data_IF_829490956453
#
_entry.id   IF_829490956453
#
_cell.length_a   1.000
_cell.length_b   1.000
_cell.length_c   1.000
_cell.angle_alpha   90.00
_cell.angle_beta   90.00
_cell.angle_gamma   90.00
#
_symmetry.space_group_name_H-M   'P 1'
#
loop_
_entity.id
_entity.type
_entity.pdbx_description
1 polymer ?
#
# COMPACT_ATOMS: atom_id res chain seq x y z
N UNK A 1 -1.79 -25.31 -0.27
CA UNK A 1 -1.79 -24.04 0.53
C UNK A 1 -3.43 -24.22 0.80
N UNK A 2 -3.37 -22.86 1.71
CA UNK A 2 -5.03 -22.40 1.74
C UNK A 2 -5.35 -21.61 0.80
N UNK A 3 -6.29 -21.97 -0.02
CA UNK A 3 -6.90 -20.59 -0.76
C UNK A 3 -7.12 -19.39 -0.43
N UNK A 4 -7.82 -19.34 0.69
CA UNK A 4 -8.10 -17.83 0.92
C UNK A 4 -6.47 -17.70 1.95
N UNK A 5 -5.98 -18.02 2.53
CA UNK A 5 -4.53 -17.83 2.68
C UNK A 5 -3.78 -17.18 1.99
N UNK A 6 -3.87 -17.80 0.92
CA UNK A 6 -2.88 -17.53 -0.54
C UNK A 6 -3.35 -15.99 -0.73
N UNK A 7 -4.54 -15.73 -0.95
CA UNK A 7 -5.54 -14.56 -1.35
C UNK A 7 -4.76 -13.40 -0.36
N UNK A 8 -5.07 -13.91 1.38
CA UNK A 8 -4.89 -13.08 2.11
C UNK A 8 -3.07 -12.42 1.66
N UNK A 9 -2.04 -13.36 1.60
CA UNK A 9 -0.90 -13.05 1.36
C UNK A 9 -0.67 -12.18 0.30
N UNK A 10 -1.47 -12.60 -0.62
CA UNK A 10 -1.54 -11.89 -1.95
C UNK A 10 -1.82 -10.13 -1.81
N UNK A 11 -3.00 -10.17 -1.17
CA UNK A 11 -3.61 -8.73 -0.60
C UNK A 11 -2.71 -8.00 0.13
N UNK A 12 -1.73 -8.58 1.05
CA UNK A 12 -1.06 -7.66 2.26
C UNK A 12 0.20 -8.14 1.83
N UNK A 13 0.90 -8.55 0.62
CA UNK A 13 1.90 -8.27 -0.51
C UNK A 13 1.66 -6.92 -1.01
N UNK A 14 0.70 -6.61 -2.02
CA UNK A 14 0.13 -5.49 -2.56
C UNK A 14 0.31 -4.13 -1.97
N UNK A 15 -0.58 -4.62 -0.53
CA UNK A 15 -0.08 -3.30 0.57
C UNK A 15 0.66 -2.65 1.19
N UNK A 16 2.10 -3.87 0.67
CA UNK A 16 3.35 -3.72 1.15
C UNK A 16 3.68 -2.58 0.11
N UNK A 17 3.85 -3.40 -0.99
CA UNK A 17 3.94 -2.93 -2.04
C UNK A 17 3.89 -1.05 -2.34
N UNK A 18 2.47 -0.88 -2.26
CA UNK A 18 1.64 0.16 -2.26
C UNK A 18 2.32 1.10 -1.27
N UNK A 19 2.37 0.84 -0.50
CA UNK A 19 2.46 1.86 1.05
C UNK A 19 4.48 1.99 1.08
N UNK A 20 5.30 1.53 0.72
CA UNK A 20 6.56 1.24 0.83
C UNK A 20 7.25 1.85 -0.36
N UNK A 21 6.66 1.32 -1.59
CA UNK A 21 7.79 1.67 -2.56
C UNK A 21 6.52 2.67 -3.33
N UNK A 22 5.25 2.04 -4.07
CA UNK A 22 4.93 2.90 -5.08
C UNK A 22 4.61 4.49 -4.45
N UNK A 23 3.54 4.63 -3.26
CA UNK A 23 3.18 5.99 -2.93
C UNK A 23 4.54 6.69 -2.40
N UNK A 24 6.22 6.28 -1.78
CA UNK A 24 6.90 6.79 -1.66
C UNK A 24 7.39 7.69 -2.85
N UNK A 25 7.72 6.58 -3.97
CA UNK A 25 8.24 6.88 -5.17
C UNK A 25 7.65 8.15 -5.53
N UNK A 26 6.09 7.63 -6.06
CA UNK A 26 5.63 9.15 -6.65
C UNK A 26 5.53 9.55 -6.05
N UNK A 27 5.53 10.27 -4.73
CA UNK A 27 5.75 11.16 -3.92
C UNK A 27 6.89 12.05 -4.19
N UNK A 28 8.25 10.98 -4.12
CA UNK A 28 9.05 11.37 -4.62
C UNK A 28 9.85 12.47 -5.35
N UNK A 29 9.01 11.74 -6.90
CA UNK A 29 9.07 11.87 -8.08
C UNK A 29 8.43 13.40 -8.53
N UNK A 30 7.19 13.34 -8.18
CA UNK A 30 5.92 14.05 -8.11
C UNK A 30 5.97 15.57 -7.96
N UNK A 31 6.15 15.31 -6.28
CA UNK A 31 5.89 16.29 -5.54
C UNK A 31 7.65 16.84 -5.08
N UNK A 32 8.49 16.26 -5.25
CA UNK A 32 9.94 17.09 -5.30
C UNK A 32 11.08 16.00 -4.66
N UNK A 33 12.11 15.87 -4.87
CA UNK A 33 13.03 14.81 -4.70
C UNK A 33 13.75 14.78 -3.80
N UNK A 34 12.94 14.66 -2.36
CA UNK A 34 13.45 15.08 -0.92
C UNK A 34 12.65 13.72 0.11
N UNK A 35 13.18 13.71 1.38
CA UNK A 35 12.72 12.54 1.99
C UNK A 35 11.57 12.61 2.87
N UNK A 36 10.97 14.02 2.83
CA UNK A 36 9.70 15.00 3.57
C UNK A 36 8.73 14.08 2.37
N UNK A 37 9.06 14.36 0.75
CA UNK A 37 8.23 14.11 0.00
C UNK A 37 7.68 12.70 -0.08
N UNK A 38 8.48 11.84 0.22
CA UNK A 38 8.81 10.33 -0.10
C UNK A 38 8.23 10.11 1.45
N UNK A 39 8.43 10.51 2.51
CA UNK A 39 7.88 10.45 3.81
C UNK A 39 6.14 10.79 3.49
N UNK A 40 5.61 11.64 3.03
CA UNK A 40 4.27 11.93 2.63
C UNK A 40 3.36 11.06 1.86
N UNK A 41 4.70 10.28 0.92
CA UNK A 41 3.88 9.47 -0.06
C UNK A 41 3.86 8.12 0.70
N UNK A 42 4.37 7.50 1.88
CA UNK A 42 4.44 5.98 2.75
C UNK A 42 3.33 6.62 3.04
N UNK A 43 2.94 7.30 4.19
CA UNK A 43 1.35 7.92 4.85
C UNK A 43 0.47 7.64 4.07
N UNK A 44 -0.06 8.78 2.87
CA UNK A 44 -1.09 8.64 1.82
C UNK A 44 -1.04 6.79 1.51
N UNK A 45 -0.38 5.99 1.02
CA UNK A 45 -0.25 4.78 0.79
C UNK A 45 -0.23 4.21 1.89
N UNK A 46 -0.20 4.05 3.17
CA UNK A 46 -0.79 3.56 4.12
C UNK A 46 -1.96 3.71 4.74
N UNK A 47 -2.33 5.01 4.48
CA UNK A 47 -3.82 5.27 4.88
C UNK A 47 -4.77 4.44 3.81
N UNK A 48 -4.20 4.78 2.16
CA UNK A 48 -4.78 4.10 1.20
C UNK A 48 -5.07 2.48 1.41
N UNK A 49 -3.99 2.06 1.37
CA UNK A 49 -3.81 0.65 2.17
C UNK A 49 -5.08 0.00 3.49
N UNK A 50 -4.91 0.89 4.15
CA UNK A 50 -6.40 0.78 5.50
C UNK A 50 -7.23 0.54 4.63
N UNK A 51 -7.69 1.65 3.36
CA UNK A 51 -9.03 1.84 3.10
C UNK A 51 -9.43 0.91 2.09
N UNK A 52 -8.81 0.22 1.54
CA UNK A 52 -8.24 -0.73 0.39
C UNK A 52 -8.65 -2.18 1.83
N UNK A 53 -8.38 -2.46 2.38
CA UNK A 53 -8.53 -3.44 2.82
C UNK A 53 -9.79 -3.19 3.44
N UNK A 54 -10.58 -2.07 4.49
CA UNK A 54 -11.45 -2.48 5.13
C UNK A 54 -12.61 -2.28 3.97
N UNK A 55 -12.73 -2.24 3.04
CA UNK A 55 -13.93 -1.89 1.37
C UNK A 55 -13.70 -3.03 0.76
N UNK A 56 -12.77 -3.59 0.38
CA UNK A 56 -12.50 -4.48 -0.88
C UNK A 56 -12.01 -5.61 0.28
N UNK A 57 -10.49 -5.74 0.38
CA UNK A 57 -9.85 -6.81 0.48
C UNK A 57 -10.64 -7.86 1.67
N UNK A 58 -10.88 -7.19 2.43
CA UNK A 58 -11.37 -7.87 4.10
C UNK A 58 -12.84 -8.87 3.06
N UNK A 59 -13.32 -8.47 2.04
CA UNK A 59 -14.66 -9.02 1.59
C UNK A 59 -14.31 -10.26 0.96
N UNK A 60 -13.03 -10.51 0.27
CA UNK A 60 -12.31 -11.57 -0.56
C UNK A 60 -11.58 -12.31 -0.19
N UNK A 61 -11.31 -12.33 1.63
CA UNK A 61 -10.68 -14.08 2.25
C UNK A 61 -12.06 -14.52 3.22
#
# INVERSE_FOLDING_TARGET
MNSKLTTFLGIMGFYILLSYLIGPLIFYYLFGKTLQAAGNGFLVGSILSILLWYFAGSKMV
#
